data_IF_934280588536
#
_entry.id   IF_934280588536
#
_cell.length_a   1.000
_cell.length_b   1.000
_cell.length_c   1.000
_cell.angle_alpha   90.00
_cell.angle_beta   90.00
_cell.angle_gamma   90.00
#
_symmetry.space_group_name_H-M   'P 1'
#
loop_
_entity.id
_entity.type
_entity.pdbx_description
1 polymer ?
#
# COMPACT_ATOMS: atom_id res chain seq x y z
N UNK A 1 -53.12 -18.31 -47.56
CA UNK A 1 -54.27 -18.42 -46.58
C UNK A 1 -53.22 -17.60 -45.59
N UNK A 2 -51.80 -17.89 -45.36
CA UNK A 2 -51.34 -17.41 -43.91
C UNK A 2 -51.27 -15.92 -44.35
N UNK A 3 -50.51 -14.98 -45.60
CA UNK A 3 -51.17 -13.77 -45.98
C UNK A 3 -52.25 -12.60 -45.46
N UNK A 4 -53.05 -13.50 -45.62
CA UNK A 4 -54.73 -12.84 -45.96
C UNK A 4 -54.98 -12.31 -44.03
N UNK A 5 -54.40 -13.57 -43.41
CA UNK A 5 -54.88 -13.80 -42.20
C UNK A 5 -53.81 -12.89 -40.93
N UNK A 6 -53.18 -12.24 -41.73
CA UNK A 6 -52.44 -11.84 -41.13
C UNK A 6 -52.56 -9.93 -41.52
N UNK A 7 -53.18 -9.74 -42.44
CA UNK A 7 -53.69 -8.75 -42.69
C UNK A 7 -55.00 -8.23 -41.83
N UNK A 8 -55.67 -9.00 -42.14
CA UNK A 8 -56.68 -9.11 -41.21
C UNK A 8 -56.95 -8.75 -39.55
N UNK A 9 -55.59 -9.38 -39.15
CA UNK A 9 -55.40 -9.55 -37.84
C UNK A 9 -54.87 -8.00 -37.21
N UNK A 10 -53.84 -7.93 -38.33
CA UNK A 10 -53.35 -6.42 -38.61
C UNK A 10 -54.37 -4.99 -38.28
N UNK A 11 -55.51 -4.85 -39.24
CA UNK A 11 -56.79 -3.70 -39.21
C UNK A 11 -57.18 -4.14 -38.22
N UNK A 12 -57.70 -5.36 -37.43
CA UNK A 12 -58.04 -5.22 -36.05
C UNK A 12 -58.00 -4.62 -34.69
N UNK A 13 -56.08 -5.02 -34.87
CA UNK A 13 -55.08 -4.18 -33.84
C UNK A 13 -55.38 -2.79 -34.23
N UNK A 14 -55.00 -2.36 -35.54
CA UNK A 14 -55.04 -1.07 -35.74
C UNK A 14 -56.86 -0.56 -35.47
N UNK A 15 -57.67 -0.68 -35.16
CA UNK A 15 -59.20 -0.25 -34.63
C UNK A 15 -59.18 -0.48 -33.17
N UNK A 16 -58.58 -1.55 -32.68
CA UNK A 16 -58.53 -1.27 -30.95
C UNK A 16 -57.23 -0.60 -30.51
N UNK A 17 -56.10 -0.21 -31.40
CA UNK A 17 -55.35 0.95 -30.59
C UNK A 17 -56.08 2.15 -31.17
N UNK A 18 -56.65 2.29 -32.52
CA UNK A 18 -57.45 3.89 -32.48
C UNK A 18 -58.49 4.22 -31.63
N UNK A 19 -59.24 3.36 -31.68
CA UNK A 19 -60.37 3.91 -30.57
C UNK A 19 -59.95 3.18 -28.89
N UNK A 20 -59.07 3.33 -28.65
CA UNK A 20 -58.54 3.11 -27.36
C UNK A 20 -58.82 3.93 -26.40
N UNK A 21 -59.69 3.52 -25.19
CA UNK A 21 -59.94 4.92 -24.35
C UNK A 21 -59.55 4.42 -22.85
N UNK A 22 -58.79 4.51 -21.97
CA UNK A 22 -58.52 4.26 -20.52
C UNK A 22 -59.14 5.43 -19.47
N UNK A 23 -59.87 6.32 -19.96
CA UNK A 23 -60.76 7.00 -19.25
C UNK A 23 -62.19 6.84 -19.24
N UNK A 24 -63.05 6.55 -18.16
CA UNK A 24 -64.36 6.38 -18.38
C UNK A 24 -64.68 7.54 -18.33
N UNK A 25 -66.34 7.29 -19.43
CA UNK A 25 -67.39 8.41 -19.20
C UNK A 25 -68.21 8.29 -17.89
N UNK A 26 -68.67 9.11 -17.41
CA UNK A 26 -69.62 9.04 -16.27
C UNK A 26 -71.32 9.21 -17.50
N UNK A 27 -72.44 7.65 -16.60
CA UNK A 27 -73.22 7.56 -16.79
C UNK A 27 -74.37 8.74 -16.92
N UNK A 28 -74.06 9.92 -16.41
CA UNK A 28 -75.00 11.04 -15.79
C UNK A 28 -74.78 12.15 -17.37
N UNK A 29 -74.26 11.75 -18.00
CA UNK A 29 -74.47 12.51 -19.36
C UNK A 29 -75.88 12.52 -20.24
N UNK A 30 -76.54 13.45 -20.21
CA UNK A 30 -77.78 13.48 -20.70
C UNK A 30 -77.98 13.64 -22.21
N UNK A 31 -77.05 14.54 -23.19
CA UNK A 31 -76.82 15.00 -23.91
C UNK A 31 -76.30 13.52 -25.07
N UNK A 32 -76.71 13.66 -26.46
CA UNK A 32 -75.36 12.67 -27.39
C UNK A 32 -74.53 13.03 -27.45
N UNK A 33 -74.77 14.85 -27.80
CA UNK A 33 -73.70 15.87 -27.80
C UNK A 33 -72.29 16.11 -26.48
N UNK A 34 -73.31 15.61 -25.66
CA UNK A 34 -71.93 15.85 -24.39
C UNK A 34 -70.79 14.22 -24.38
N UNK A 35 -71.76 13.23 -24.26
CA UNK A 35 -71.28 11.90 -24.70
C UNK A 35 -70.17 11.67 -25.77
N UNK A 36 -70.36 12.73 -27.11
CA UNK A 36 -69.69 12.58 -28.07
C UNK A 36 -68.09 13.84 -27.79
N UNK A 37 -68.55 14.53 -27.41
CA UNK A 37 -67.22 15.08 -26.32
C UNK A 37 -66.53 14.48 -25.55
N UNK A 38 -67.23 14.31 -24.79
CA UNK A 38 -66.41 13.50 -23.57
C UNK A 38 -65.91 12.26 -23.87
N UNK A 39 -66.50 11.76 -24.73
CA UNK A 39 -65.57 10.39 -25.47
C UNK A 39 -64.45 10.79 -26.38
N UNK A 40 -64.27 11.84 -27.28
CA UNK A 40 -63.29 12.32 -27.93
C UNK A 40 -61.99 12.92 -27.02
N UNK A 41 -62.45 14.22 -25.59
CA UNK A 41 -61.50 14.57 -24.57
C UNK A 41 -61.29 12.81 -24.22
N UNK A 42 -61.53 12.10 -23.95
CA UNK A 42 -60.70 10.88 -23.43
C UNK A 42 -60.27 10.24 -24.02
N UNK A 43 -60.03 10.18 -25.27
CA UNK A 43 -59.80 9.37 -26.45
C UNK A 43 -57.96 10.31 -26.57
N UNK A 44 -58.13 11.47 -26.63
CA UNK A 44 -57.04 12.30 -26.99
C UNK A 44 -56.76 12.28 -25.44
N UNK A 45 -57.05 12.73 -24.27
CA UNK A 45 -56.12 12.58 -22.68
C UNK A 45 -55.75 10.76 -23.21
N UNK A 46 -55.87 9.61 -23.35
CA UNK A 46 -55.45 8.59 -23.59
C UNK A 46 -54.21 8.51 -24.21
N UNK A 47 -54.30 8.96 -25.45
CA UNK A 47 -53.53 9.39 -25.97
C UNK A 47 -51.38 9.94 -25.38
N UNK A 48 -52.07 11.62 -25.08
CA UNK A 48 -51.51 11.94 -24.05
C UNK A 48 -50.56 11.75 -22.77
N UNK A 49 -51.81 10.96 -22.51
CA UNK A 49 -51.01 9.51 -21.05
C UNK A 49 -50.01 9.10 -22.17
N UNK A 50 -50.35 8.03 -22.95
CA UNK A 50 -49.56 7.07 -23.11
C UNK A 50 -47.81 7.43 -23.63
N UNK A 51 -47.89 8.94 -24.21
CA UNK A 51 -46.96 9.63 -24.98
C UNK A 51 -46.20 10.47 -23.86
N UNK A 52 -46.49 10.74 -22.75
CA UNK A 52 -46.00 11.07 -20.99
C UNK A 52 -45.45 9.68 -20.68
N UNK A 53 -46.29 8.40 -20.31
CA UNK A 53 -45.74 7.31 -19.60
C UNK A 53 -44.36 6.92 -20.89
N UNK A 54 -44.50 7.19 -21.89
CA UNK A 54 -43.25 6.78 -22.57
C UNK A 54 -42.47 7.39 -23.16
N UNK A 55 -42.32 8.71 -22.39
CA UNK A 55 -41.48 9.80 -22.42
C UNK A 55 -41.09 9.49 -21.19
N UNK A 56 -41.13 9.52 -19.94
CA UNK A 56 -41.14 8.63 -18.46
C UNK A 56 -40.07 7.45 -18.45
N UNK A 57 -40.82 6.28 -19.28
CA UNK A 57 -39.99 5.38 -19.61
C UNK A 57 -38.69 5.30 -20.19
N UNK A 58 -38.37 6.18 -21.17
CA UNK A 58 -37.37 6.42 -22.32
C UNK A 58 -36.22 7.53 -21.46
N UNK A 59 -37.00 8.00 -20.40
CA UNK A 59 -35.68 8.93 -19.55
C UNK A 59 -35.79 8.11 -18.72
N UNK A 60 -36.21 7.47 -17.67
CA UNK A 60 -35.57 6.61 -16.81
C UNK A 60 -34.50 5.02 -17.52
N UNK A 61 -34.95 4.67 -18.68
CA UNK A 61 -34.16 4.18 -19.37
C UNK A 61 -32.82 4.60 -19.80
N UNK A 62 -32.73 5.91 -20.06
CA UNK A 62 -31.28 7.18 -20.23
C UNK A 62 -30.98 6.90 -19.20
N UNK A 63 -30.99 7.30 -17.81
CA UNK A 63 -30.63 7.80 -16.30
C UNK A 63 -29.73 6.97 -15.84
N UNK A 64 -30.75 5.37 -16.02
CA UNK A 64 -30.18 4.10 -15.83
C UNK A 64 -28.95 3.61 -16.47
N UNK A 65 -28.61 3.24 -18.31
CA UNK A 65 -27.29 3.49 -18.84
C UNK A 65 -26.19 4.21 -19.01
N UNK A 66 -26.76 5.74 -18.24
CA UNK A 66 -25.73 6.39 -18.20
C UNK A 66 -25.14 6.32 -16.64
N UNK A 67 -25.62 5.91 -15.69
CA UNK A 67 -25.55 5.29 -14.44
C UNK A 67 -23.60 4.98 -14.82
N UNK A 68 -22.39 5.63 -14.75
CA UNK A 68 -21.22 5.30 -14.26
C UNK A 68 -21.27 4.23 -13.83
N UNK A 69 -20.97 3.12 -13.99
CA UNK A 69 -20.42 1.66 -13.02
C UNK A 69 -18.89 1.93 -12.82
N UNK A 70 -18.32 2.31 -11.53
CA UNK A 70 -16.85 1.75 -11.24
C UNK A 70 -16.89 0.38 -11.22
N UNK A 71 -15.87 -0.13 -11.98
CA UNK A 71 -15.46 -1.47 -11.97
C UNK A 71 -14.13 -1.86 -10.88
N UNK A 72 -14.08 -2.57 -10.50
CA UNK A 72 -12.89 -2.88 -9.53
C UNK A 72 -11.64 -3.64 -10.88
N UNK A 73 -10.48 -3.04 -10.98
CA UNK A 73 -9.42 -3.61 -11.39
C UNK A 73 -8.40 -4.01 -10.61
N UNK A 74 -8.41 -5.71 -10.66
CA UNK A 74 -6.93 -6.13 -9.89
C UNK A 74 -6.53 -6.53 -10.62
N UNK A 75 -4.90 -6.01 -10.09
CA UNK A 75 -3.39 -6.21 -10.89
C UNK A 75 -3.10 -7.37 -9.97
N UNK A 76 -2.13 -8.08 -10.62
CA UNK A 76 -1.53 -9.46 -9.53
C UNK A 76 0.13 -8.71 -9.92
N UNK A 77 0.60 -8.33 -8.92
CA UNK A 77 2.43 -8.11 -8.91
C UNK A 77 2.29 -6.54 -10.14
N UNK A 78 1.64 -5.71 -9.79
CA UNK A 78 2.33 -4.07 -10.53
C UNK A 78 3.44 -4.41 -10.67
N UNK A 79 3.66 -3.52 -11.79
CA UNK A 79 5.07 -3.02 -12.15
C UNK A 79 5.36 -1.61 -11.00
N UNK A 80 6.51 -0.90 -10.85
CA UNK A 80 6.46 -0.01 -10.23
C UNK A 80 5.92 1.22 -10.81
N UNK A 81 6.07 1.65 -12.42
CA UNK A 81 5.48 2.95 -12.73
C UNK A 81 3.79 2.42 -12.77
N UNK A 82 3.08 1.16 -12.92
CA UNK A 82 1.64 0.92 -12.30
C UNK A 82 1.30 1.16 -10.77
N UNK A 83 2.25 1.22 -10.04
CA UNK A 83 2.13 1.33 -8.56
C UNK A 83 2.39 2.81 -8.50
N UNK A 84 2.78 3.74 -9.01
CA UNK A 84 3.09 5.01 -8.93
C UNK A 84 2.04 5.85 -9.74
N UNK A 85 1.59 5.31 -10.54
CA UNK A 85 0.21 5.57 -11.11
C UNK A 85 -0.98 5.66 -10.97
N UNK A 86 -0.71 4.85 -9.47
CA UNK A 86 -2.22 4.50 -8.55
C UNK A 86 -3.05 5.49 -8.42
N UNK A 87 -4.51 5.14 -8.80
CA UNK A 87 -5.41 6.53 -8.34
C UNK A 87 -5.13 6.86 -6.63
N UNK A 88 -5.80 7.82 -6.20
CA UNK A 88 -5.61 8.21 -4.82
C UNK A 88 -6.43 7.30 -4.15
N UNK A 89 -7.77 6.41 -4.08
CA UNK A 89 -8.76 5.42 -3.87
C UNK A 89 -8.27 4.04 -3.94
N UNK A 90 -6.32 4.13 -4.28
CA UNK A 90 -5.86 3.06 -5.05
C UNK A 90 -5.95 1.79 -4.15
N UNK A 91 -5.60 0.92 -3.78
CA UNK A 91 -4.97 -0.17 -3.02
C UNK A 91 -3.84 -0.80 -3.10
N UNK A 92 -2.31 -1.10 -2.35
CA UNK A 92 -1.74 -1.90 -3.02
C UNK A 92 -1.20 -2.51 -2.19
N UNK A 93 -1.88 -3.89 -1.56
CA UNK A 93 -1.61 -4.34 -0.26
C UNK A 93 -0.48 -5.66 -0.83
N UNK A 94 0.78 -5.80 0.07
CA UNK A 94 1.74 -6.53 0.09
C UNK A 94 1.15 -7.70 0.07
N UNK A 95 1.68 -8.63 -0.51
CA UNK A 95 2.09 -10.16 -0.74
C UNK A 95 2.57 -10.83 0.68
N UNK A 96 3.59 -10.14 1.23
CA UNK A 96 4.07 -10.11 2.39
C UNK A 96 4.39 -8.89 3.37
N UNK A 97 3.70 -9.09 4.32
CA UNK A 97 3.56 -8.03 4.87
C UNK A 97 4.47 -7.78 6.16
N UNK A 98 5.57 -8.53 6.11
CA UNK A 98 7.37 -9.10 6.62
C UNK A 98 8.10 -8.98 5.96
N UNK A 99 9.34 -8.08 5.80
CA UNK A 99 10.62 -8.62 5.32
C UNK A 99 11.46 -8.33 6.07
N UNK A 100 12.89 -8.32 6.41
CA UNK A 100 13.95 -9.03 7.07
C UNK A 100 14.48 -7.57 6.86
N UNK A 101 15.05 -6.90 7.38
CA UNK A 101 16.13 -5.70 7.00
C UNK A 101 17.52 -6.07 6.52
N UNK A 102 17.85 -6.76 6.20
CA UNK A 102 19.08 -7.68 5.59
C UNK A 102 19.09 -7.76 4.55
N UNK A 103 17.39 -8.12 4.04
CA UNK A 103 17.29 -8.23 2.66
C UNK A 103 17.23 -7.26 1.70
N UNK A 104 17.18 -5.51 2.28
CA UNK A 104 17.23 -4.57 1.40
C UNK A 104 17.73 -3.12 2.11
N UNK A 105 18.68 -3.37 3.34
CA UNK A 105 19.80 -2.88 3.83
C UNK A 105 21.21 -3.64 3.68
N UNK A 106 21.92 -2.77 3.67
CA UNK A 106 23.46 -3.47 3.74
C UNK A 106 23.90 -2.17 4.69
N UNK A 107 24.54 -2.70 5.90
CA UNK A 107 25.74 -1.99 6.79
C UNK A 107 26.93 -2.47 6.81
N UNK A 108 27.72 -1.69 6.77
CA UNK A 108 29.33 -1.35 6.57
C UNK A 108 30.08 -0.63 7.53
N UNK A 109 30.87 -1.42 8.25
CA UNK A 109 31.68 -1.10 10.00
C UNK A 109 32.97 -0.27 9.75
N UNK A 110 33.40 0.63 9.75
CA UNK A 110 34.72 0.81 9.89
C UNK A 110 34.88 0.96 11.00
N UNK A 111 36.22 0.50 11.60
CA UNK A 111 36.70 0.47 12.43
C UNK A 111 37.85 1.51 12.55
N UNK A 112 38.78 1.85 13.61
CA UNK A 112 39.50 2.67 13.87
C UNK A 112 41.15 1.61 13.52
N UNK A 113 41.76 2.68 13.00
CA UNK A 113 42.87 1.95 12.37
C UNK A 113 44.10 1.48 13.15
N UNK A 114 43.78 1.74 14.55
CA UNK A 114 44.34 1.48 15.28
C UNK A 114 44.13 -0.27 15.96
N UNK A 115 43.11 -0.60 15.59
CA UNK A 115 42.37 -2.33 16.04
C UNK A 115 43.19 -2.57 14.82
N UNK A 116 43.83 -2.30 14.03
CA UNK A 116 44.31 -3.31 12.40
C UNK A 116 45.90 -2.74 12.75
N UNK A 117 46.30 -2.07 13.47
CA UNK A 117 47.66 -1.81 13.78
C UNK A 117 48.78 -2.63 14.53
N UNK A 118 50.13 -2.58 14.59
CA UNK A 118 50.76 -3.43 15.37
C UNK A 118 50.51 -3.52 16.59
N UNK A 119 50.23 -2.23 17.28
CA UNK A 119 49.67 -1.78 18.36
C UNK A 119 49.03 -3.06 19.21
N UNK A 120 47.71 -3.48 18.51
CA UNK A 120 47.25 -4.74 19.01
C UNK A 120 47.92 -6.57 18.42
N UNK A 121 48.68 -6.28 18.12
CA UNK A 121 49.79 -7.69 17.90
C UNK A 121 50.20 -8.51 19.17
N UNK A 122 50.08 -9.45 18.83
CA UNK A 122 50.71 -10.59 19.66
C UNK A 122 52.56 -9.65 20.16
N UNK A 123 53.19 -9.37 18.76
CA UNK A 123 54.24 -9.19 18.46
C UNK A 123 54.71 -8.03 19.44
N UNK A 124 53.98 -6.93 19.42
CA UNK A 124 54.23 -5.43 19.93
C UNK A 124 54.25 -6.12 21.48
N UNK A 125 53.03 -6.97 22.07
CA UNK A 125 52.88 -6.66 23.16
C UNK A 125 54.12 -7.62 24.19
N UNK A 126 54.49 -8.84 23.14
CA UNK A 126 55.30 -9.45 23.98
C UNK A 126 57.07 -8.88 23.66
N UNK A 127 56.84 -7.98 22.67
CA UNK A 127 57.69 -7.19 22.51
C UNK A 127 58.25 -6.30 24.12
N UNK A 128 57.00 -5.20 24.64
CA UNK A 128 57.26 -4.53 25.77
C UNK A 128 57.51 -5.18 27.02
N UNK A 129 56.72 -6.46 27.45
CA UNK A 129 57.01 -7.75 28.19
C UNK A 129 58.24 -7.98 28.00
N UNK A 130 59.21 -8.27 26.93
CA UNK A 130 60.86 -8.59 27.32
C UNK A 130 61.28 -8.15 27.94
N UNK A 131 61.41 -6.78 27.71
CA UNK A 131 62.14 -5.67 28.34
C UNK A 131 62.13 -6.22 30.32
N UNK A 132 60.85 -6.48 30.77
CA UNK A 132 60.96 -6.06 31.75
C UNK A 132 61.84 -7.83 32.51
N UNK A 133 62.02 -8.47 31.86
CA UNK A 133 62.96 -9.61 32.55
C UNK A 133 64.38 -9.55 32.05
N UNK A 134 65.10 -8.74 31.60
CA UNK A 134 66.34 -8.28 31.46
C UNK A 134 66.89 -7.25 31.88
N UNK A 135 65.82 -6.16 32.47
CA UNK A 135 66.76 -5.21 33.22
C UNK A 135 65.67 -4.27 34.06
N UNK A 136 65.98 -3.85 34.68
CA UNK A 136 65.75 -2.75 35.91
C UNK A 136 64.84 -1.47 34.92
N UNK A 137 63.95 -1.08 34.47
CA UNK A 137 63.34 -0.50 34.57
C UNK A 137 62.73 0.20 35.62
N UNK A 138 62.21 1.83 35.64
CA UNK A 138 61.67 2.53 36.70
C UNK A 138 60.42 2.25 36.75
N UNK A 139 59.58 2.54 37.76
CA UNK A 139 58.50 2.55 37.68
C UNK A 139 57.41 3.92 36.41
N UNK A 140 58.00 4.69 36.17
CA UNK A 140 57.95 5.63 35.18
C UNK A 140 57.82 5.64 33.67
N UNK A 141 58.88 3.49 33.76
CA UNK A 141 59.18 3.12 32.20
C UNK A 141 57.66 3.16 31.31
N UNK A 142 57.42 3.48 30.17
CA UNK A 142 56.01 3.01 29.99
C UNK A 142 56.13 1.46 29.61
N UNK A 143 57.54 0.74 29.53
CA UNK A 143 57.18 -0.39 29.07
C UNK A 143 57.11 -1.50 30.46
N UNK A 144 57.20 -0.66 31.80
CA UNK A 144 56.53 -1.49 33.26
C UNK A 144 54.99 -1.82 32.63
N UNK A 145 54.22 -0.51 32.71
CA UNK A 145 52.55 -0.72 32.51
C UNK A 145 52.18 -1.05 30.60
N UNK A 146 52.81 -0.29 30.15
CA UNK A 146 52.57 -0.85 28.45
C UNK A 146 52.19 -1.85 27.96
N UNK A 147 52.52 -3.19 28.50
CA UNK A 147 52.12 -4.53 27.94
C UNK A 147 50.52 -4.50 28.02
N UNK A 148 50.47 -3.89 29.86
CA UNK A 148 48.90 -4.08 30.19
C UNK A 148 48.07 -3.07 29.37
N UNK A 149 48.31 -2.38 29.08
CA UNK A 149 47.55 -1.22 28.72
C UNK A 149 47.40 -1.48 27.06
N UNK A 150 48.79 -2.17 25.97
CA UNK A 150 48.24 -2.63 24.75
C UNK A 150 47.21 -3.83 24.69
N UNK A 151 47.48 -4.58 25.48
CA UNK A 151 46.14 -5.78 25.82
C UNK A 151 45.16 -5.78 25.81
N UNK A 152 44.84 -4.24 26.68
CA UNK A 152 43.58 -3.92 27.10
C UNK A 152 42.88 -3.43 25.47
N UNK A 153 43.96 -2.84 25.19
CA UNK A 153 43.46 -2.15 23.43
C UNK A 153 43.34 -3.08 22.56
N UNK A 154 43.90 -4.39 22.40
CA UNK A 154 43.76 -5.23 21.73
C UNK A 154 42.31 -5.67 22.33
N UNK A 155 41.79 -6.21 23.67
CA UNK A 155 40.98 -6.78 24.06
C UNK A 155 39.21 -5.46 23.89
N UNK A 156 39.51 -4.36 23.73
CA UNK A 156 38.57 -3.49 23.23
C UNK A 156 38.47 -3.52 22.15
N UNK A 157 39.62 -3.57 21.26
CA UNK A 157 39.59 -3.57 19.61
C UNK A 157 38.32 -5.42 18.97
N UNK A 158 38.68 -5.97 19.41
CA UNK A 158 38.23 -7.49 19.61
C UNK A 158 36.57 -7.57 20.32
N UNK A 159 36.32 -7.13 21.25
CA UNK A 159 35.07 -6.66 21.55
C UNK A 159 33.95 -6.30 20.74
N UNK A 160 34.46 -4.78 20.48
CA UNK A 160 34.23 -3.65 19.77
C UNK A 160 33.90 -4.46 18.37
N UNK A 161 34.67 -5.07 17.76
CA UNK A 161 34.48 -5.98 16.48
C UNK A 161 33.46 -7.09 17.13
N UNK A 162 33.54 -7.61 17.84
CA UNK A 162 32.55 -8.59 17.88
C UNK A 162 31.07 -8.17 17.86
N UNK A 163 31.20 -7.49 18.79
CA UNK A 163 29.62 -6.53 19.41
C UNK A 163 29.25 -6.14 17.91
N UNK A 164 30.03 -5.13 17.58
CA UNK A 164 28.86 -4.36 16.39
C UNK A 164 28.44 -5.21 15.41
N UNK A 165 29.32 -6.52 14.83
CA UNK A 165 28.76 -7.33 14.11
C UNK A 165 27.32 -7.89 14.20
N UNK A 166 27.22 -8.64 15.78
CA UNK A 166 26.57 -9.46 16.24
C UNK A 166 25.56 -8.12 16.52
N UNK A 167 25.34 -6.77 16.29
CA UNK A 167 24.32 -5.96 16.44
C UNK A 167 23.70 -5.65 15.19
N UNK A 168 24.45 -5.98 13.90
CA UNK A 168 24.42 -5.49 12.37
C UNK A 168 23.46 -7.11 12.37
N UNK A 169 24.09 -8.33 12.74
CA UNK A 169 23.32 -9.33 12.36
C UNK A 169 21.73 -9.40 13.30
N UNK A 170 21.78 -8.87 14.44
CA UNK A 170 20.89 -9.06 14.93
C UNK A 170 19.83 -7.73 14.38
N UNK A 171 20.08 -6.52 13.78
CA UNK A 171 19.41 -5.45 12.76
C UNK A 171 19.02 -6.30 11.73
N UNK A 172 20.09 -6.90 10.52
CA UNK A 172 19.29 -7.79 9.69
C UNK A 172 18.01 -8.46 10.00
N UNK A 173 18.26 -9.61 10.78
CA UNK A 173 17.13 -10.25 11.58
C UNK A 173 15.51 -9.61 11.55
N UNK A 174 15.87 -7.93 12.48
CA UNK A 174 14.49 -7.54 12.45
C UNK A 174 13.85 -7.79 11.29
N UNK A 175 12.73 -7.24 11.49
CA UNK A 175 11.22 -7.16 10.56
C UNK A 175 10.59 -5.65 10.52
N UNK A 176 10.97 -4.98 9.00
CA UNK A 176 9.99 -4.35 8.62
C UNK A 176 8.83 -4.77 7.94
N UNK A 177 7.30 -3.87 8.89
CA UNK A 177 6.24 -4.67 8.95
C UNK A 177 5.26 -3.55 8.08
N UNK A 178 4.51 -3.87 6.93
CA UNK A 178 3.66 -3.26 6.19
C UNK A 178 3.04 -3.87 5.44
N UNK A 179 1.49 -3.61 5.44
CA UNK A 179 0.10 -4.00 5.13
C UNK A 179 0.15 -3.79 3.72
N UNK A 180 0.61 -2.33 3.18
CA UNK A 180 0.56 -2.07 1.64
C UNK A 180 1.77 -1.10 1.39
N UNK A 181 1.99 -1.21 0.31
CA UNK A 181 3.61 -0.63 -0.34
C UNK A 181 2.90 0.72 -0.41
N UNK A 182 4.75 1.07 0.73
CA UNK A 182 4.45 2.48 0.48
C UNK A 182 5.11 3.38 -0.12
N UNK A 183 4.69 4.69 -0.25
CA UNK A 183 5.92 5.53 -1.15
C UNK A 183 7.05 5.63 -0.86
N UNK A 184 8.12 5.99 -2.11
CA UNK A 184 9.40 6.23 -1.93
C UNK A 184 9.55 6.99 -0.72
N UNK A 185 9.19 8.50 -0.69
CA UNK A 185 9.50 9.51 0.16
C UNK A 185 9.27 9.05 1.83
N UNK A 186 7.88 7.97 2.16
CA UNK A 186 7.44 7.51 3.43
C UNK A 186 8.64 6.40 3.74
N UNK A 187 9.25 5.26 2.91
CA UNK A 187 10.23 4.63 2.73
C UNK A 187 10.81 4.98 3.35
N UNK A 188 12.13 6.04 2.65
CA UNK A 188 13.09 6.74 3.00
C UNK A 188 12.79 7.22 4.36
N UNK A 189 12.10 7.80 4.43
CA UNK A 189 11.69 8.62 6.47
C UNK A 189 11.91 7.54 7.12
N UNK A 190 11.30 6.37 6.71
CA UNK A 190 11.07 5.44 8.08
C UNK A 190 12.38 4.48 8.19
N UNK A 191 12.45 4.35 6.84
CA UNK A 191 14.31 3.64 6.76
C UNK A 191 15.04 4.52 7.71
N UNK A 192 15.44 5.68 7.24
CA UNK A 192 16.36 7.09 8.04
C UNK A 192 16.32 6.93 9.27
N UNK A 193 15.15 6.92 10.24
CA UNK A 193 14.93 7.40 11.59
C UNK A 193 15.19 5.62 12.08
N UNK A 194 15.23 4.52 11.65
CA UNK A 194 14.97 3.24 11.94
C UNK A 194 16.87 3.16 12.16
N UNK A 195 17.65 3.77 10.99
CA UNK A 195 18.87 3.86 10.49
C UNK A 195 19.62 4.63 11.88
N UNK A 196 19.44 6.09 11.98
CA UNK A 196 19.70 6.89 13.04
C UNK A 196 19.24 5.79 14.47
N UNK A 197 18.01 5.31 14.35
CA UNK A 197 18.04 4.87 15.93
C UNK A 197 18.78 3.71 15.65
N UNK A 198 19.35 3.03 14.74
CA UNK A 198 20.38 1.66 15.14
C UNK A 198 22.19 2.39 15.90
N UNK A 199 21.91 3.85 14.97
CA UNK A 199 23.20 4.15 14.59
C UNK A 199 23.36 4.82 16.69
N UNK A 200 22.10 5.41 17.11
CA UNK A 200 21.87 5.67 18.75
C UNK A 200 22.33 4.67 19.66
N UNK A 201 21.76 3.56 19.38
CA UNK A 201 21.47 2.58 20.06
C UNK A 201 22.52 1.54 19.91
N UNK A 202 23.53 1.67 18.83
CA UNK A 202 24.81 1.26 19.13
C UNK A 202 25.72 1.77 20.18
N UNK A 203 26.54 1.07 20.75
CA UNK A 203 27.34 1.74 21.96
C UNK A 203 28.45 2.57 22.11
N UNK A 204 27.95 3.48 22.73
CA UNK A 204 28.81 4.82 23.22
C UNK A 204 29.76 4.16 24.16
N UNK A 205 29.26 2.45 25.05
CA UNK A 205 29.70 2.06 26.03
C UNK A 205 29.95 0.79 26.67
N UNK A 206 30.79 0.31 26.83
CA UNK A 206 30.74 -1.24 27.54
C UNK A 206 30.34 -1.18 28.22
N UNK A 207 28.79 -1.58 28.99
CA UNK A 207 28.58 -2.08 30.49
C UNK A 207 29.55 -3.34 30.69
N UNK A 208 29.85 -3.24 31.71
CA UNK A 208 30.64 -4.43 32.45
C UNK A 208 29.37 -5.30 33.58
N UNK A 209 28.30 -5.80 32.83
CA UNK A 209 27.34 -6.65 33.68
C UNK A 209 28.44 -8.21 33.27
N UNK A 210 29.10 -8.15 34.68
CA UNK A 210 29.60 -9.06 35.14
C UNK A 210 28.88 -10.44 35.51
N UNK A 211 28.36 -11.13 35.03
CA UNK A 211 27.51 -12.22 35.17
C UNK A 211 28.27 -13.27 36.62
#
# INVERSE_FOLDING_TARGET
NKKSFVCYKMTSLKNYFVNLNIFQSSNDLTTDEEKEHVRRSNIISTRIFFIVFFIVLFGLTIIMKTRNRNILITVENPSEDQFKNLPSDGHCPCSHISLSYGEFISIQTRFHQICSSDFVSDRWIKTINFGLNTTYFSAYDFRTEGSAMFQSLESFCRLSKGYAIQSIDSFNKDLFISQEVLTESVFQSQINAIIQQFELSSPIEFSTQVA
#
